data_IF_744858443266
#
_entry.id   IF_744858443266
#
_cell.length_a   1.000
_cell.length_b   1.000
_cell.length_c   1.000
_cell.angle_alpha   90.00
_cell.angle_beta   90.00
_cell.angle_gamma   90.00
#
_symmetry.space_group_name_H-M   'P 1'
#
loop_
_entity.id
_entity.type
_entity.pdbx_description
1 polymer ?
#
# COMPACT_ATOMS: atom_id res chain seq x y z
N UNK A 1 20.32 -34.77 8.78
CA UNK A 1 19.86 -34.22 7.29
C UNK A 1 19.68 -32.52 7.63
N UNK A 2 20.34 -31.87 7.52
CA UNK A 2 20.55 -30.36 7.67
C UNK A 2 18.95 -29.60 7.46
N UNK A 3 18.34 -29.40 7.84
CA UNK A 3 17.50 -28.48 8.17
C UNK A 3 17.74 -26.62 7.64
N UNK A 4 17.39 -26.81 6.24
CA UNK A 4 17.45 -25.68 5.39
C UNK A 4 16.47 -24.56 6.04
N UNK A 5 17.31 -23.61 7.36
CA UNK A 5 16.35 -22.38 7.39
C UNK A 5 16.40 -21.35 6.50
N UNK A 6 14.99 -21.11 5.66
CA UNK A 6 14.56 -20.02 4.93
C UNK A 6 14.60 -18.56 5.50
N UNK A 7 15.38 -18.25 6.03
CA UNK A 7 15.05 -16.95 6.99
C UNK A 7 14.42 -15.45 5.76
N UNK A 8 13.35 -15.19 6.09
CA UNK A 8 12.59 -14.53 4.97
C UNK A 8 12.37 -13.16 5.73
N UNK A 9 11.82 -12.10 4.87
CA UNK A 9 11.46 -10.68 5.25
C UNK A 9 9.85 -11.30 5.47
N UNK A 10 9.82 -11.22 7.46
CA UNK A 10 8.70 -11.35 7.93
C UNK A 10 8.68 -9.67 8.55
N UNK A 11 7.33 -9.06 8.02
CA UNK A 11 6.93 -7.83 8.28
C UNK A 11 6.48 -7.25 9.35
N UNK A 12 7.13 -7.98 10.31
CA UNK A 12 6.85 -7.99 11.93
C UNK A 12 7.93 -8.05 13.29
N UNK A 13 9.04 -7.13 13.14
CA UNK A 13 9.88 -7.48 13.70
C UNK A 13 9.99 -5.50 14.41
N UNK A 14 9.28 -5.53 15.58
CA UNK A 14 9.62 -4.06 16.22
C UNK A 14 10.72 -3.07 16.01
N UNK A 15 9.89 -2.13 15.59
CA UNK A 15 11.33 -0.68 15.92
C UNK A 15 11.20 -0.47 17.21
N UNK A 16 12.80 0.24 17.76
CA UNK A 16 12.56 0.89 19.00
C UNK A 16 12.31 2.25 18.81
N UNK A 17 11.11 2.11 19.89
CA UNK A 17 10.57 3.82 20.04
C UNK A 17 12.25 4.85 20.26
N UNK A 18 11.75 6.22 19.71
CA UNK A 18 12.47 7.73 19.84
C UNK A 18 11.20 8.35 21.11
N UNK A 19 11.35 8.93 21.83
CA UNK A 19 10.19 9.73 22.66
C UNK A 19 10.00 11.39 21.74
N UNK A 20 8.66 11.79 22.08
CA UNK A 20 8.36 12.94 21.19
C UNK A 20 8.71 14.16 22.72
N UNK A 21 9.30 15.42 21.47
CA UNK A 21 9.38 16.56 22.86
C UNK A 21 7.82 17.35 22.00
N UNK A 22 7.28 17.91 23.14
CA UNK A 22 6.45 18.93 23.15
C UNK A 22 6.77 20.11 22.34
N UNK A 23 5.93 20.84 22.22
CA UNK A 23 5.67 22.45 21.83
C UNK A 23 4.67 23.38 21.79
N UNK A 24 4.57 24.06 22.49
CA UNK A 24 3.26 24.37 22.78
C UNK A 24 3.01 25.75 21.70
N UNK A 25 1.34 25.82 21.96
CA UNK A 25 0.43 27.29 20.73
C UNK A 25 0.79 28.82 21.74
N UNK A 26 0.93 29.53 20.66
CA UNK A 26 0.74 30.88 20.99
C UNK A 26 -0.90 31.34 20.47
N UNK A 27 -1.58 32.07 21.33
CA UNK A 27 -2.20 32.54 20.79
C UNK A 27 -2.64 33.63 20.26
N UNK A 28 -2.90 34.71 18.84
CA UNK A 28 -3.07 35.92 18.45
C UNK A 28 -4.78 36.15 18.65
N UNK A 29 -4.80 37.61 19.01
CA UNK A 29 -6.01 37.80 19.39
C UNK A 29 -6.38 38.81 17.42
N UNK A 30 -7.48 38.45 16.87
CA UNK A 30 -7.84 39.98 15.95
C UNK A 30 -9.48 39.50 15.87
N UNK A 31 -9.99 40.77 16.20
CA UNK A 31 -11.61 41.79 16.07
C UNK A 31 -11.90 41.77 14.78
N UNK A 32 -13.09 40.63 14.24
CA UNK A 32 -14.03 41.27 13.62
C UNK A 32 -14.71 42.45 13.66
N UNK A 33 -15.23 43.54 12.66
CA UNK A 33 -16.03 44.60 12.59
C UNK A 33 -17.21 43.75 11.98
N UNK A 34 -18.45 44.65 12.67
CA UNK A 34 -19.56 43.95 11.92
C UNK A 34 -20.47 44.91 11.02
N UNK A 35 -21.44 44.59 9.97
CA UNK A 35 -21.66 45.11 8.95
C UNK A 35 -22.86 44.20 8.04
N UNK A 36 -23.80 43.68 8.68
CA UNK A 36 -25.34 43.78 8.52
C UNK A 36 -26.10 44.62 7.59
N UNK A 37 -26.65 43.97 7.08
CA UNK A 37 -27.65 44.78 5.62
C UNK A 37 -27.83 43.92 4.22
N UNK A 38 -27.98 42.78 4.46
CA UNK A 38 -28.52 42.22 3.24
C UNK A 38 -28.94 40.76 2.62
N UNK A 39 -29.25 40.00 3.92
CA UNK A 39 -29.41 38.84 4.10
C UNK A 39 -31.01 38.98 4.71
N UNK A 40 -32.21 39.73 4.37
CA UNK A 40 -33.33 39.25 4.63
C UNK A 40 -34.47 39.11 3.78
N UNK A 41 -34.08 39.34 2.58
CA UNK A 41 -35.04 39.12 1.11
C UNK A 41 -35.39 37.76 0.35
N UNK A 42 -34.33 36.96 1.15
CA UNK A 42 -34.45 35.59 0.82
C UNK A 42 -35.32 34.59 1.86
N UNK A 43 -35.92 34.93 2.66
CA UNK A 43 -36.18 34.30 3.24
C UNK A 43 -37.56 33.73 3.83
N UNK A 44 -38.53 34.46 2.68
CA UNK A 44 -39.92 33.89 2.69
C UNK A 44 -40.78 33.47 1.51
N UNK A 45 -39.78 32.88 0.64
CA UNK A 45 -40.22 31.78 -0.53
C UNK A 45 -40.17 30.26 -0.09
N UNK A 46 -39.50 29.82 0.54
CA UNK A 46 -39.70 28.32 0.77
C UNK A 46 -40.24 27.98 1.75
N UNK A 47 -41.49 28.65 2.49
CA UNK A 47 -41.85 27.84 3.00
C UNK A 47 -43.58 26.89 2.70
N UNK A 48 -42.64 26.11 1.82
CA UNK A 48 -44.12 25.12 1.51
C UNK A 48 -43.97 23.73 0.79
N UNK A 49 -42.69 23.52 1.41
CA UNK A 49 -42.55 21.82 1.53
C UNK A 49 -42.60 21.44 2.54
N UNK A 50 -43.54 20.44 3.64
CA UNK A 50 -43.18 19.46 4.09
C UNK A 50 -41.67 18.42 4.19
N UNK A 51 -40.46 19.35 4.87
CA UNK A 51 -39.19 17.99 5.32
C UNK A 51 -39.74 17.41 5.62
N UNK A 52 -39.18 16.32 5.89
CA UNK A 52 -39.55 15.37 6.93
C UNK A 52 -38.93 16.12 8.10
N UNK A 53 -39.30 15.38 9.44
CA UNK A 53 -38.62 16.04 10.34
C UNK A 53 -36.96 15.60 10.63
N UNK A 54 -36.27 16.86 10.86
CA UNK A 54 -35.08 17.03 10.84
C UNK A 54 -34.64 15.90 11.86
N UNK A 55 -33.69 14.75 11.61
CA UNK A 55 -33.26 13.59 12.51
C UNK A 55 -32.37 14.55 13.45
N UNK A 56 -32.08 14.30 14.73
CA UNK A 56 -31.12 15.25 15.23
C UNK A 56 -30.14 14.46 14.99
N UNK A 57 -28.63 15.16 15.30
CA UNK A 57 -27.33 15.22 14.53
C UNK A 57 -27.10 13.84 15.24
N UNK A 58 -27.63 13.67 16.24
CA UNK A 58 -27.00 12.64 17.34
C UNK A 58 -27.35 10.67 16.66
N UNK A 59 -28.55 11.19 15.96
CA UNK A 59 -28.91 9.78 14.98
C UNK A 59 -27.82 9.52 14.11
N UNK A 60 -27.48 10.57 13.02
CA UNK A 60 -26.36 10.64 11.98
C UNK A 60 -25.00 10.26 12.55
N UNK A 61 -24.40 10.16 13.66
CA UNK A 61 -23.46 9.51 14.75
C UNK A 61 -23.52 8.25 14.88
N UNK A 62 -24.10 7.38 13.55
CA UNK A 62 -23.63 6.04 14.36
C UNK A 62 -22.65 5.41 14.72
N UNK A 63 -22.63 4.63 15.98
CA UNK A 63 -21.21 4.23 15.96
C UNK A 63 -20.41 3.34 14.84
N UNK A 64 -19.49 3.89 14.71
CA UNK A 64 -18.48 2.98 13.44
C UNK A 64 -18.45 1.62 14.26
N UNK A 65 -19.16 0.47 13.11
CA UNK A 65 -19.75 -0.47 13.05
C UNK A 65 -18.75 -1.25 12.09
N UNK A 66 -17.81 -2.25 12.84
CA UNK A 66 -16.83 -3.03 12.32
C UNK A 66 -17.17 -4.57 12.50
N UNK A 67 -17.62 -5.37 11.30
CA UNK A 67 -17.86 -6.94 11.79
C UNK A 67 -17.14 -8.15 10.64
N UNK A 68 -16.57 -8.65 11.12
CA UNK A 68 -16.12 -9.85 10.78
C UNK A 68 -16.88 -10.99 10.58
N UNK A 69 -16.69 -12.07 9.50
CA UNK A 69 -17.75 -12.36 8.39
C UNK A 69 -18.24 -13.52 9.44
N UNK A 70 -16.91 -14.34 10.50
CA UNK A 70 -17.64 -15.28 11.13
C UNK A 70 -17.34 -14.71 12.98
N UNK A 71 -17.87 -13.37 13.00
CA UNK A 71 -17.91 -12.90 14.37
C UNK A 71 -18.96 -13.91 14.93
N UNK A 72 -18.63 -14.11 16.26
CA UNK A 72 -19.22 -14.94 16.94
C UNK A 72 -19.23 -14.16 18.49
N UNK A 73 -18.90 -12.84 18.87
CA UNK A 73 -18.87 -12.12 19.64
C UNK A 73 -19.15 -10.53 19.42
N UNK A 74 -19.31 -10.03 20.19
CA UNK A 74 -19.60 -8.34 20.33
C UNK A 74 -19.38 -7.86 21.10
N UNK A 75 -18.20 -6.20 20.90
CA UNK A 75 -17.94 -5.66 22.08
C UNK A 75 -18.23 -3.81 21.53
N UNK A 76 -18.72 -3.43 22.62
CA UNK A 76 -18.49 -1.54 22.52
C UNK A 76 -17.18 -1.24 22.78
N UNK A 77 -16.76 -0.56 21.95
CA UNK A 77 -15.18 -0.09 22.08
C UNK A 77 -15.66 1.05 22.20
N UNK A 78 -15.53 2.17 23.06
CA UNK A 78 -15.35 3.70 22.70
C UNK A 78 -16.85 3.42 22.06
N UNK A 79 -16.49 5.00 20.81
CA UNK A 79 -17.70 5.12 20.02
C UNK A 79 -18.30 4.02 18.87
N UNK A 80 -17.51 2.88 19.21
CA UNK A 80 -17.69 1.76 17.95
C UNK A 80 -18.21 0.48 18.47
N UNK A 81 -19.12 -0.12 17.40
CA UNK A 81 -19.31 -1.42 17.51
C UNK A 81 -18.13 -2.21 16.99
N UNK A 82 -17.89 -3.22 17.90
CA UNK A 82 -17.04 -4.54 17.15
C UNK A 82 -17.38 -5.87 16.75
N UNK A 83 -18.23 -6.14 16.05
CA UNK A 83 -18.11 -7.74 16.36
C UNK A 83 -16.93 -8.92 15.54
N UNK A 84 -16.65 -9.35 16.28
CA UNK A 84 -14.85 -9.99 15.93
C UNK A 84 -15.36 -12.05 16.21
N UNK A 85 -14.10 -12.45 15.62
CA UNK A 85 -14.19 -13.87 15.65
C UNK A 85 -13.33 -14.40 16.89
N UNK A 86 -13.70 -14.57 18.03
CA UNK A 86 -13.33 -14.99 19.40
C UNK A 86 -12.93 -16.97 19.08
N UNK A 87 -11.83 -17.06 19.23
CA UNK A 87 -11.32 -18.43 19.43
C UNK A 87 -10.28 -18.89 20.70
N UNK A 88 -10.35 -20.06 20.95
CA UNK A 88 -9.68 -20.29 22.03
C UNK A 88 -8.61 -21.61 21.72
N UNK A 89 -7.27 -21.34 22.07
CA UNK A 89 -6.02 -22.40 21.59
C UNK A 89 -5.12 -22.43 22.26
N UNK A 90 -4.09 -23.35 22.65
CA UNK A 90 -3.13 -23.72 23.71
C UNK A 90 -2.20 -22.42 23.26
N UNK A 91 -2.20 -21.45 23.96
CA UNK A 91 -1.50 -20.63 23.97
C UNK A 91 -0.92 -19.58 25.46
N UNK A 92 0.10 -18.98 25.52
CA UNK A 92 0.50 -18.33 26.49
C UNK A 92 -0.56 -17.20 26.91
N UNK A 93 -0.76 -16.54 26.24
CA UNK A 93 -1.14 -15.04 26.20
C UNK A 93 -2.46 -14.96 25.44
N UNK A 94 -3.34 -13.47 25.86
CA UNK A 94 -4.17 -13.02 24.57
C UNK A 94 -3.69 -12.31 23.67
N UNK A 95 -4.27 -12.54 22.27
CA UNK A 95 -3.68 -11.88 21.55
C UNK A 95 -4.79 -11.60 20.39
N UNK A 96 -4.37 -10.38 19.83
CA UNK A 96 -5.47 -9.55 18.39
C UNK A 96 -4.57 -9.66 17.20
N UNK A 97 -5.72 -9.67 16.27
CA UNK A 97 -4.76 -9.33 15.07
C UNK A 97 -6.26 -8.67 14.35
N UNK A 98 -5.74 -7.74 13.42
CA UNK A 98 -6.73 -7.07 12.79
C UNK A 98 -6.15 -7.53 11.28
N UNK A 99 -7.27 -8.20 10.71
CA UNK A 99 -7.17 -8.45 8.92
C UNK A 99 -8.20 -7.57 7.67
N UNK A 100 -7.95 -8.34 7.00
CA UNK A 100 -9.19 -7.50 5.82
C UNK A 100 -10.15 -7.98 6.14
N UNK A 101 -10.87 -9.17 7.27
CA UNK A 101 -11.94 -9.84 7.78
C UNK A 101 -12.81 -9.01 9.05
N UNK A 102 -11.54 -7.60 9.61
CA UNK A 102 -11.94 -7.52 11.04
C UNK A 102 -10.86 -8.14 12.27
N UNK A 103 -11.65 -7.91 13.53
CA UNK A 103 -10.65 -8.46 14.40
C UNK A 103 -10.94 -10.02 14.47
N UNK A 104 -9.70 -10.83 15.23
CA UNK A 104 -9.82 -11.69 15.92
C UNK A 104 -9.61 -11.92 16.79
N UNK A 105 -10.04 -11.92 18.19
CA UNK A 105 -9.61 -12.31 19.82
C UNK A 105 -9.16 -13.54 19.65
N UNK A 106 -8.00 -14.22 19.99
CA UNK A 106 -7.45 -15.27 20.29
C UNK A 106 -7.85 -15.17 22.23
N UNK A 107 -7.96 -16.05 23.19
CA UNK A 107 -7.71 -16.47 24.73
C UNK A 107 -6.96 -17.93 24.82
N UNK A 108 -6.37 -18.14 25.83
CA UNK A 108 -6.15 -19.09 26.37
C UNK A 108 -7.03 -20.16 26.84
N UNK A 109 -7.34 -21.74 26.96
CA UNK A 109 -8.26 -22.33 27.38
C UNK A 109 -9.14 -21.53 29.15
N UNK A 110 -8.00 -21.35 29.77
CA UNK A 110 -8.32 -21.02 30.96
C UNK A 110 -8.48 -19.39 31.42
N UNK A 111 -8.17 -18.62 30.24
CA UNK A 111 -8.72 -17.28 30.48
C UNK A 111 -9.66 -17.02 30.81
N UNK A 112 -10.93 -16.35 31.87
CA UNK A 112 -11.74 -16.05 31.96
C UNK A 112 -12.87 -14.78 30.79
N UNK A 113 -14.02 -14.95 30.29
CA UNK A 113 -14.10 -14.15 29.80
C UNK A 113 -14.10 -12.36 29.40
N UNK A 114 -14.10 -12.52 31.00
CA UNK A 114 -14.25 -10.75 31.75
C UNK A 114 -12.99 -10.38 31.37
N UNK A 115 -11.84 -11.16 31.40
CA UNK A 115 -10.34 -10.58 31.11
C UNK A 115 -9.86 -10.25 29.85
N UNK A 116 -10.71 -11.41 28.81
CA UNK A 116 -10.71 -10.86 27.63
C UNK A 116 -11.11 -9.75 27.52
N UNK A 117 -12.06 -9.33 28.06
CA UNK A 117 -12.83 -7.94 27.42
C UNK A 117 -12.22 -7.17 28.23
N UNK A 118 -11.81 -7.13 29.47
CA UNK A 118 -10.88 -5.95 30.12
C UNK A 118 -9.47 -5.72 29.00
N UNK A 119 -8.66 -6.69 28.52
CA UNK A 119 -8.13 -6.64 27.55
C UNK A 119 -8.12 -5.74 26.59
N UNK A 120 -9.98 -6.14 25.78
CA UNK A 120 -10.01 -5.58 24.60
C UNK A 120 -10.47 -4.07 24.79
N UNK A 121 -11.22 -3.71 26.34
CA UNK A 121 -11.51 -2.28 26.40
C UNK A 121 -9.98 -1.44 26.41
N UNK A 122 -8.79 -1.97 27.47
CA UNK A 122 -7.65 -1.59 27.22
C UNK A 122 -6.90 -1.22 25.97
N UNK A 123 -6.85 -2.03 24.87
CA UNK A 123 -6.52 -1.93 23.59
C UNK A 123 -7.43 -1.30 22.61
N UNK A 124 -8.79 -0.72 23.29
CA UNK A 124 -9.65 0.18 22.22
C UNK A 124 -9.21 0.75 21.34
N UNK A 125 -8.17 1.63 21.73
CA UNK A 125 -7.43 2.98 20.87
C UNK A 125 -6.96 2.27 19.67
N UNK A 126 -6.23 0.77 19.74
CA UNK A 126 -5.04 0.72 19.41
C UNK A 126 -6.12 -0.33 17.90
N UNK A 127 -7.19 -0.92 18.71
CA UNK A 127 -7.91 -1.80 18.00
C UNK A 127 -8.84 -0.78 16.58
N UNK A 128 -9.29 0.19 17.53
CA UNK A 128 -9.89 1.06 16.93
C UNK A 128 -9.57 1.86 15.29
N UNK A 129 -8.30 2.26 15.76
CA UNK A 129 -7.16 2.95 14.52
C UNK A 129 -6.81 1.64 13.52
N UNK A 130 -6.39 0.61 13.95
CA UNK A 130 -6.07 -0.60 13.19
C UNK A 130 -7.42 -1.08 12.37
N UNK A 131 -8.57 -1.12 12.69
CA UNK A 131 -9.43 -1.60 11.64
C UNK A 131 -10.06 -0.31 11.00
N UNK A 132 -9.47 0.74 11.33
CA UNK A 132 -10.37 2.07 10.27
C UNK A 132 -8.96 2.09 9.26
N UNK A 133 -7.83 2.06 9.93
CA UNK A 133 -6.82 2.06 8.49
C UNK A 133 -7.02 0.67 7.57
N UNK A 134 -7.38 -0.77 8.20
CA UNK A 134 -7.45 -1.58 7.54
C UNK A 134 -8.27 -1.75 6.67
N UNK A 135 -9.86 -1.10 7.05
CA UNK A 135 -10.85 -0.80 6.40
C UNK A 135 -10.22 0.75 4.68
N UNK A 136 -10.13 1.35 5.30
CA UNK A 136 -9.21 2.51 4.29
C UNK A 136 -8.44 1.94 3.07
N UNK A 137 -7.75 1.18 3.55
CA UNK A 137 -6.68 -0.02 3.00
C UNK A 137 -7.55 -0.86 2.11
N UNK A 138 -8.15 -1.60 2.55
CA UNK A 138 -8.98 -2.78 2.22
C UNK A 138 -10.30 -1.43 0.54
N UNK A 139 -10.48 -0.61 1.15
CA UNK A 139 -11.41 0.55 0.65
C UNK A 139 -10.61 0.59 -0.85
N UNK A 140 -9.11 1.39 -0.58
CA UNK A 140 -8.36 1.81 -1.25
C UNK A 140 -7.96 0.76 -2.48
N UNK A 141 -8.08 -0.45 -2.00
CA UNK A 141 -7.18 -1.67 -2.99
C UNK A 141 -8.52 -1.97 -3.74
N UNK A 142 -9.55 -1.76 -3.28
CA UNK A 142 -10.92 -2.77 -4.13
C UNK A 142 -11.09 -1.10 -5.11
N UNK A 143 -11.05 0.09 -4.65
CA UNK A 143 -10.91 0.87 -5.58
C UNK A 143 -10.05 1.04 -6.47
N UNK A 144 -8.62 0.08 -6.18
CA UNK A 144 -7.94 -0.10 -7.54
C UNK A 144 -7.92 -1.06 -7.94
N UNK A 145 -9.01 -1.71 -8.29
CA UNK A 145 -9.37 -2.74 -9.36
C UNK A 145 -8.98 -2.50 -10.40
N UNK A 146 -8.19 -3.35 -11.30
CA UNK A 146 -7.90 -2.77 -12.70
C UNK A 146 -9.23 -3.00 -13.98
N UNK A 147 -10.06 -2.65 -14.15
CA UNK A 147 -10.35 -2.36 -15.53
C UNK A 147 -9.76 -2.69 -16.56
N UNK A 148 -9.70 -4.10 -17.33
CA UNK A 148 -8.78 -4.62 -18.81
C UNK A 148 -9.60 -4.12 -19.41
N UNK A 149 -9.39 -2.92 -20.04
CA UNK A 149 -9.70 -2.51 -21.50
C UNK A 149 -8.46 -1.50 -22.06
N UNK A 150 -8.75 -0.91 -23.09
CA UNK A 150 -7.71 0.27 -24.43
C UNK A 150 -7.99 1.46 -23.06
N UNK A 151 -7.15 2.23 -22.77
CA UNK A 151 -6.95 3.33 -22.10
C UNK A 151 -6.61 3.01 -20.82
N UNK A 152 -6.74 1.94 -20.07
CA UNK A 152 -6.23 1.37 -19.07
C UNK A 152 -5.01 1.96 -18.20
N UNK A 153 -5.33 2.45 -16.96
CA UNK A 153 -3.91 2.72 -16.04
C UNK A 153 -3.45 2.17 -15.30
N UNK A 154 -2.75 1.75 -15.44
CA UNK A 154 -2.01 0.90 -14.35
C UNK A 154 -0.30 1.97 -13.68
N UNK A 155 0.14 1.70 -12.52
CA UNK A 155 1.35 2.18 -12.04
C UNK A 155 2.58 1.30 -12.92
N UNK A 156 3.53 1.86 -12.61
CA UNK A 156 4.84 1.51 -13.76
C UNK A 156 6.07 2.57 -12.79
N UNK A 157 6.76 1.22 -12.19
CA UNK A 157 8.05 2.66 -11.21
C UNK A 157 7.68 3.75 -10.85
N UNK A 158 6.48 3.73 -10.02
CA UNK A 158 6.32 4.77 -9.07
C UNK A 158 5.32 6.02 -10.27
N UNK A 159 5.38 6.32 -11.37
CA UNK A 159 4.76 6.67 -12.80
C UNK A 159 3.17 6.17 -13.10
N UNK A 160 2.73 6.49 -13.66
CA UNK A 160 0.76 5.76 -14.32
C UNK A 160 1.48 6.30 -15.53
N UNK A 161 1.11 4.66 -16.07
CA UNK A 161 1.21 4.33 -17.42
C UNK A 161 -0.44 4.28 -18.15
N UNK A 162 -0.89 4.64 -19.27
CA UNK A 162 -1.42 4.16 -20.52
C UNK A 162 -1.63 2.82 -21.15
N UNK A 163 -2.13 1.92 -21.16
CA UNK A 163 -2.80 0.78 -22.13
C UNK A 163 -2.92 1.28 -23.11
N UNK A 164 -1.92 0.69 -24.53
CA UNK A 164 -3.11 1.35 -25.72
C UNK A 164 -2.91 0.32 -26.71
N UNK A 165 -3.82 -0.39 -27.05
CA UNK A 165 -3.90 -1.60 -28.14
C UNK A 165 -3.52 -1.11 -29.45
N UNK A 166 -2.74 -1.85 -30.00
CA UNK A 166 -1.96 -1.65 -31.15
C UNK A 166 -1.88 -2.75 -32.36
N UNK A 167 -3.51 -2.78 -33.05
CA UNK A 167 -3.37 -3.94 -33.60
C UNK A 167 -1.94 -4.38 -35.06
N UNK A 168 -1.11 -3.38 -35.21
CA UNK A 168 -0.33 -3.20 -35.92
C UNK A 168 1.02 -3.74 -35.58
N UNK A 169 1.26 -4.23 -34.83
CA UNK A 169 2.21 -5.31 -34.32
C UNK A 169 3.74 -4.87 -34.76
N UNK A 170 4.03 -3.89 -35.04
CA UNK A 170 5.21 -3.02 -35.33
C UNK A 170 5.86 -2.18 -34.14
N UNK A 171 6.29 -3.64 -33.08
CA UNK A 171 7.29 -3.02 -31.94
C UNK A 171 8.39 -3.63 -32.45
N UNK A 172 9.72 -2.94 -31.56
CA UNK A 172 10.79 -3.21 -31.28
C UNK A 172 11.17 -4.35 -30.66
N UNK A 173 10.04 -4.56 -29.92
CA UNK A 173 10.31 -5.23 -28.48
C UNK A 173 9.01 -6.68 -28.89
N UNK A 174 9.07 -7.66 -27.88
CA UNK A 174 7.94 -8.62 -28.17
C UNK A 174 6.67 -8.29 -27.34
N UNK A 175 5.65 -8.27 -28.35
CA UNK A 175 4.15 -8.15 -27.66
C UNK A 175 3.61 -6.72 -27.13
N UNK A 176 5.01 -6.00 -26.70
CA UNK A 176 4.54 -4.25 -26.43
C UNK A 176 5.70 -3.86 -26.28
N UNK A 177 5.39 -2.69 -26.23
CA UNK A 177 6.91 -1.66 -26.22
C UNK A 177 6.48 -0.13 -25.66
N UNK A 178 7.23 0.35 -24.75
CA UNK A 178 6.68 1.84 -23.80
C UNK A 178 7.50 2.77 -24.50
N UNK A 179 6.38 3.59 -24.98
CA UNK A 179 6.41 5.01 -25.69
C UNK A 179 6.52 6.19 -24.65
N UNK A 180 7.25 6.98 -25.33
CA UNK A 180 7.12 8.88 -24.03
C UNK A 180 5.93 8.77 -24.49
N UNK A 181 4.79 9.19 -23.53
CA UNK A 181 3.31 9.76 -23.78
C UNK A 181 3.25 11.13 -25.07
N UNK A 182 3.21 10.87 -26.13
CA UNK A 182 3.06 12.21 -26.95
C UNK A 182 2.34 12.92 -27.28
N UNK A 183 1.59 13.41 -25.56
CA UNK A 183 0.65 14.20 -25.46
C UNK A 183 1.24 15.38 -25.63
N UNK A 184 1.45 16.80 -25.79
CA UNK A 184 2.22 17.84 -25.93
C UNK A 184 0.86 18.39 -24.46
N UNK A 185 2.31 18.65 -23.42
CA UNK A 185 1.58 19.47 -22.23
C UNK A 185 2.15 20.88 -22.96
N UNK A 186 1.02 21.52 -23.72
CA UNK A 186 1.83 22.76 -24.34
C UNK A 186 1.15 23.64 -22.75
N UNK A 187 1.77 23.82 -21.75
CA UNK A 187 1.54 24.80 -20.76
C UNK A 187 1.88 26.13 -21.43
N UNK A 188 0.41 26.72 -21.86
CA UNK A 188 0.65 28.38 -21.97
C UNK A 188 0.49 29.01 -20.87
N UNK A 189 2.12 28.94 -20.17
CA UNK A 189 2.66 29.85 -19.32
C UNK A 189 3.84 30.22 -19.38
N UNK A 190 4.24 31.20 -19.44
CA UNK A 190 5.41 32.58 -19.97
C UNK A 190 6.59 32.10 -19.46
N UNK A 191 7.05 30.47 -18.46
CA UNK A 191 8.65 30.68 -17.85
C UNK A 191 9.02 29.45 -18.40
N UNK A 192 9.99 29.59 -18.97
CA UNK A 192 11.02 28.26 -19.55
C UNK A 192 11.55 27.31 -18.79
N UNK A 193 10.40 26.07 -17.93
CA UNK A 193 10.85 25.32 -17.38
C UNK A 193 11.05 24.00 -18.34
N UNK A 194 12.27 23.14 -18.56
CA UNK A 194 11.92 22.45 -19.92
C UNK A 194 11.38 21.15 -19.10
N UNK A 195 10.89 20.84 -18.18
CA UNK A 195 10.47 19.44 -17.34
C UNK A 195 9.15 19.65 -16.23
N UNK A 196 7.74 19.93 -16.17
CA UNK A 196 7.75 19.77 -15.36
C UNK A 196 6.81 18.81 -15.80
N UNK A 197 5.98 17.44 -15.44
CA UNK A 197 5.47 16.24 -15.77
C UNK A 197 4.02 17.02 -14.32
N UNK A 198 2.84 16.92 -14.92
CA UNK A 198 2.13 17.67 -14.53
C UNK A 198 1.51 16.40 -13.53
N UNK A 199 1.25 16.86 -12.80
CA UNK A 199 0.42 15.96 -11.92
C UNK A 199 -0.89 14.82 -12.19
N UNK A 200 -0.37 13.79 -12.41
CA UNK A 200 -1.54 13.38 -12.94
C UNK A 200 -2.21 12.83 -14.54
N UNK A 201 -0.62 13.44 -15.22
CA UNK A 201 -0.40 13.18 -16.76
C UNK A 201 0.30 12.12 -17.08
N UNK A 202 -0.03 11.14 -17.61
CA UNK A 202 0.77 9.64 -18.04
C UNK A 202 1.92 9.92 -18.91
N UNK A 203 3.30 10.07 -18.28
CA UNK A 203 4.49 10.43 -18.93
C UNK A 203 4.37 9.44 -20.19
N UNK A 204 4.10 8.42 -20.15
CA UNK A 204 4.43 7.01 -20.90
C UNK A 204 3.23 5.90 -21.48
N UNK A 205 2.41 5.97 -22.64
CA UNK A 205 1.68 4.45 -23.03
C UNK A 205 2.33 3.82 -22.96
N UNK A 206 1.95 2.46 -22.91
CA UNK A 206 2.08 0.78 -23.01
C UNK A 206 1.19 0.57 -24.80
N UNK A 207 1.72 0.31 -25.71
CA UNK A 207 1.09 0.12 -26.60
C UNK A 207 1.21 -1.59 -26.59
N UNK A 208 0.66 -2.28 -26.49
CA UNK A 208 0.52 -3.51 -26.50
C UNK A 208 -0.12 -4.28 -28.20
N UNK A 209 0.36 -5.69 -28.26
CA UNK A 209 0.03 -6.20 -29.92
C UNK A 209 -1.49 -6.93 -29.70
N UNK A 210 -2.24 -6.20 -29.41
CA UNK A 210 -3.32 -6.87 -29.62
C UNK A 210 -5.26 -5.83 -30.36
N UNK A 211 -5.83 -6.98 -30.96
CA UNK A 211 -7.31 -6.29 -32.01
C UNK A 211 -7.65 -5.52 -30.69
N UNK A 212 -8.14 -4.41 -31.46
CA UNK A 212 -8.88 -3.31 -30.35
C UNK A 212 -10.04 -4.31 -29.84
N UNK A 213 -10.50 -5.41 -30.28
CA UNK A 213 -11.42 -6.20 -29.90
C UNK A 213 -10.84 -7.54 -28.54
N UNK A 214 -9.87 -7.27 -28.26
CA UNK A 214 -9.16 -7.77 -27.20
C UNK A 214 -9.78 -8.20 -25.90
N UNK A 215 -9.99 -9.71 -25.50
CA UNK A 215 -10.98 -9.37 -23.87
C UNK A 215 -10.04 -8.89 -23.05
N UNK A 216 -11.02 -8.30 -21.97
CA UNK A 216 -9.81 -7.65 -20.93
C UNK A 216 -8.64 -8.87 -19.94
N UNK A 217 -9.41 -10.28 -20.29
CA UNK A 217 -8.28 -11.50 -19.76
C UNK A 217 -6.72 -11.63 -20.86
N UNK A 218 -6.96 -11.48 -22.27
CA UNK A 218 -5.51 -10.73 -23.23
C UNK A 218 -5.03 -9.63 -23.01
N UNK A 219 -5.92 -8.43 -22.84
CA UNK A 219 -5.12 -7.21 -22.38
C UNK A 219 -4.27 -7.46 -20.96
N UNK A 220 -5.10 -8.09 -19.75
CA UNK A 220 -4.23 -8.37 -18.56
C UNK A 220 -2.62 -9.12 -18.91
N UNK A 221 -3.10 -10.08 -19.39
CA UNK A 221 -2.13 -12.06 -19.83
C UNK A 221 -0.88 -10.47 -20.56
N UNK A 222 -1.43 -10.34 -21.70
CA UNK A 222 -0.18 -9.46 -22.54
C UNK A 222 0.43 -7.89 -22.00
N UNK A 223 -0.54 -7.63 -21.11
CA UNK A 223 0.79 -6.80 -20.45
C UNK A 223 1.54 -7.01 -18.69
N UNK A 224 1.00 -8.01 -17.86
CA UNK A 224 1.44 -8.81 -17.35
C UNK A 224 2.40 -9.35 -17.74
N UNK A 225 2.48 -10.39 -18.85
CA UNK A 225 3.79 -10.80 -19.84
C UNK A 225 4.87 -9.56 -19.89
N UNK A 226 4.10 -8.52 -20.43
CA UNK A 226 5.09 -7.22 -20.58
C UNK A 226 5.59 -7.05 -19.32
N UNK A 227 5.21 -6.76 -17.76
CA UNK A 227 5.73 -6.01 -16.90
C UNK A 227 6.61 -6.98 -16.14
N UNK A 228 6.24 -8.18 -16.07
CA UNK A 228 7.50 -9.54 -15.90
C UNK A 228 8.54 -9.73 -16.80
N UNK A 229 8.73 -9.36 -17.75
CA UNK A 229 9.68 -9.10 -18.49
C UNK A 229 10.57 -7.81 -17.96
N UNK A 230 9.77 -6.53 -17.93
CA UNK A 230 10.84 -5.46 -17.24
C UNK A 230 11.42 -5.22 -15.73
N UNK A 231 10.29 -6.23 -15.15
CA UNK A 231 10.24 -6.36 -13.74
C UNK A 231 12.22 -7.51 -13.52
N UNK A 232 11.99 -8.47 -14.21
CA UNK A 232 13.41 -9.16 -14.68
C UNK A 232 14.40 -8.38 -15.04
N UNK A 233 14.37 -7.71 -16.15
CA UNK A 233 15.06 -6.31 -16.48
C UNK A 233 15.74 -5.62 -15.56
N UNK A 234 14.87 -4.67 -14.34
CA UNK A 234 15.42 -4.34 -13.66
C UNK A 234 15.92 -4.48 -12.61
N UNK A 235 15.48 -5.43 -12.03
CA UNK A 235 15.62 -6.01 -10.68
C UNK A 235 17.17 -6.77 -11.33
N UNK A 236 17.42 -7.51 -12.30
CA UNK A 236 19.03 -7.96 -12.53
C UNK A 236 19.95 -6.24 -12.64
N UNK A 237 19.31 -5.78 -13.23
CA UNK A 237 20.29 -4.16 -13.49
C UNK A 237 20.74 -3.46 -11.56
N UNK A 238 19.61 -3.61 -10.95
CA UNK A 238 19.76 -3.30 -9.35
C UNK A 238 20.33 -4.31 -8.35
N UNK A 239 20.38 -5.36 -9.47
CA UNK A 239 20.89 -6.50 -8.32
C UNK A 239 22.32 -6.29 -8.60
N UNK A 240 23.17 -5.99 -9.92
CA UNK A 240 24.04 -5.60 -10.34
C UNK A 240 24.72 -4.78 -9.98
N UNK A 241 24.26 -3.57 -9.89
CA UNK A 241 24.37 -1.96 -9.19
C UNK A 241 24.76 -2.47 -7.34
N UNK A 242 23.91 -3.33 -7.01
CA UNK A 242 24.10 -3.16 -5.19
C UNK A 242 25.18 -4.70 -4.93
N UNK A 243 25.21 -5.01 -5.40
CA UNK A 243 26.03 -6.51 -5.12
C UNK A 243 27.80 -6.66 -4.85
N UNK A 244 28.21 -5.34 -6.08
CA UNK A 244 29.79 -5.09 -6.00
C UNK A 244 29.87 -3.98 -4.86
N UNK A 245 28.87 -3.32 -4.25
CA UNK A 245 29.03 -2.02 -3.22
C UNK A 245 29.16 -3.30 -1.79
N UNK A 246 27.71 -3.97 -1.66
CA UNK A 246 28.15 -5.19 -0.64
C UNK A 246 29.02 -5.75 -0.15
N UNK A 247 29.78 -6.45 -1.57
CA UNK A 247 31.36 -7.71 -1.78
C UNK A 247 30.06 -8.55 -1.78
N UNK A 248 29.49 -8.81 -2.59
CA UNK A 248 28.44 -10.18 -2.60
C UNK A 248 28.57 -10.64 -4.18
N UNK A 249 28.10 -11.70 -4.12
CA UNK A 249 27.77 -12.49 -5.33
C UNK A 249 26.52 -13.02 -5.34
N UNK A 250 25.71 -12.89 -6.49
CA UNK A 250 24.23 -13.34 -6.81
C UNK A 250 24.35 -14.24 -7.68
N UNK A 251 23.54 -15.63 -7.87
CA UNK A 251 23.83 -16.53 -8.95
C UNK A 251 22.34 -16.64 -10.03
N UNK A 252 21.30 -16.26 -9.44
CA UNK A 252 20.13 -16.25 -10.02
C UNK A 252 18.93 -15.72 -9.47
N UNK A 253 18.49 -14.75 -10.07
CA UNK A 253 17.01 -14.35 -9.91
C UNK A 253 16.04 -14.99 -10.45
N UNK A 254 14.98 -15.42 -9.44
CA UNK A 254 13.39 -15.83 -10.08
C UNK A 254 12.70 -14.78 -9.27
N UNK A 255 11.04 -14.49 -10.52
CA UNK A 255 10.20 -13.65 -9.97
C UNK A 255 9.35 -14.51 -9.46
N UNK A 256 8.12 -13.99 -8.42
CA UNK A 256 7.10 -14.72 -7.65
C UNK A 256 5.98 -13.96 -7.38
N UNK A 257 4.69 -14.27 -7.76
CA UNK A 257 3.39 -13.94 -7.52
C UNK A 257 2.81 -13.74 -5.96
N UNK A 258 3.89 -14.87 -4.62
CA UNK A 258 3.60 -14.97 -3.47
C UNK A 258 2.71 -13.77 -2.69
N UNK A 259 2.10 -13.39 -2.34
CA UNK A 259 1.51 -12.15 -1.37
C UNK A 259 2.09 -12.67 -0.15
N UNK A 260 2.68 -13.03 0.49
CA UNK A 260 2.95 -12.95 1.52
C UNK A 260 4.37 -12.21 2.11
N UNK A 261 5.29 -11.81 0.77
CA UNK A 261 7.00 -11.69 0.52
C UNK A 261 7.06 -10.49 -0.35
N UNK A 262 7.86 -10.00 0.02
CA UNK A 262 8.23 -8.80 -1.36
C UNK A 262 10.05 -9.48 -1.97
N UNK A 263 10.96 -10.19 -1.02
CA UNK A 263 11.85 -11.02 -1.76
C UNK A 263 11.80 -12.05 -0.55
N UNK A 264 13.05 -12.58 -1.12
CA UNK A 264 13.73 -13.83 -0.24
C UNK A 264 15.32 -14.33 -0.94
N UNK A 265 16.31 -14.14 0.23
CA UNK A 265 17.92 -14.46 -0.95
C UNK A 265 18.38 -16.05 -0.22
N UNK A 266 18.76 -17.08 -0.15
CA UNK A 266 19.53 -18.01 0.03
C UNK A 266 20.78 -17.61 0.00
N UNK A 267 21.97 -18.30 0.76
CA UNK A 267 23.33 -18.17 0.92
C UNK A 267 23.94 -18.40 -0.57
N UNK A 268 22.88 -19.39 -0.95
CA UNK A 268 24.06 -20.03 -2.40
C UNK A 268 24.02 -18.64 -3.64
N UNK A 269 23.63 -17.72 -3.11
CA UNK A 269 23.30 -16.63 -4.12
C UNK A 269 21.75 -17.07 -4.95
N UNK A 270 21.24 -17.43 -4.64
CA UNK A 270 19.35 -17.40 -5.23
C UNK A 270 18.47 -16.51 -4.73
N UNK A 271 18.38 -15.63 -5.65
CA UNK A 271 17.16 -14.74 -4.98
C UNK A 271 16.12 -14.77 -5.89
N UNK A 272 14.90 -14.47 -5.01
CA UNK A 272 13.55 -13.86 -5.40
C UNK A 272 13.12 -13.16 -4.73
N UNK A 273 12.35 -12.13 -6.23
CA UNK A 273 11.40 -11.26 -5.66
C UNK A 273 9.93 -11.11 -6.69
N UNK A 274 9.46 -10.12 -5.60
CA UNK A 274 7.74 -10.49 -5.81
C UNK A 274 7.63 -9.35 -7.02
N UNK A 275 7.31 -9.96 -8.60
CA UNK A 275 7.20 -9.03 -9.94
C UNK A 275 6.82 -7.82 -9.53
N UNK A 276 5.36 -7.94 -8.63
CA UNK A 276 4.77 -6.54 -8.40
C UNK A 276 5.65 -5.15 -7.37
N UNK A 277 7.02 -5.74 -7.54
CA UNK A 277 7.24 -4.69 -7.04
C UNK A 277 8.13 -3.46 -8.07
N UNK A 278 7.75 -4.12 -9.91
CA UNK A 278 7.68 -2.91 -10.73
C UNK A 278 6.65 -2.19 -10.71
N UNK A 279 5.47 -1.78 -9.88
CA UNK A 279 4.98 -0.66 -9.54
C UNK A 279 5.22 -0.03 -8.85
N UNK A 280 5.93 -0.05 -7.74
CA UNK A 280 6.82 0.98 -6.73
C UNK A 280 7.55 1.71 -7.41
N UNK A 281 8.48 2.67 -6.37
CA UNK A 281 9.48 3.90 -7.16
C UNK A 281 10.58 3.35 -6.97
N UNK A 282 11.65 3.33 -7.81
CA UNK A 282 12.85 2.63 -8.12
C UNK A 282 13.85 2.94 -7.34
N UNK A 283 13.22 3.70 -5.89
CA UNK A 283 14.21 3.49 -4.33
C UNK A 283 13.38 2.71 -3.85
N UNK A 284 12.08 2.44 -3.86
CA UNK A 284 11.77 1.31 -2.93
C UNK A 284 12.25 -0.02 -3.78
N UNK A 285 11.91 -0.31 -4.73
CA UNK A 285 12.60 -1.53 -5.38
C UNK A 285 14.18 -1.93 -5.05
N UNK A 286 14.91 -0.34 -4.74
CA UNK A 286 16.44 -0.59 -4.37
C UNK A 286 16.56 -1.33 -2.80
N UNK A 287 15.69 -0.15 -2.34
CA UNK A 287 15.70 -1.13 -0.88
C UNK A 287 15.80 -2.19 -0.70
N UNK A 288 14.25 -2.99 -1.28
CA UNK A 288 14.12 -4.43 -1.66
C UNK A 288 15.79 -5.13 -1.66
N UNK A 289 15.69 -4.95 -3.16
CA UNK A 289 17.31 -5.26 -3.63
C UNK A 289 18.36 -5.54 -2.77
N UNK A 290 18.70 -4.51 -2.44
CA UNK A 290 19.46 -3.89 -0.76
C UNK A 290 19.41 -5.04 -0.09
N UNK A 291 18.16 -5.13 0.18
CA UNK A 291 18.19 -5.72 1.23
C UNK A 291 17.68 -7.68 1.10
N UNK A 292 17.38 -7.51 0.19
CA UNK A 292 17.73 -9.53 0.10
C UNK A 292 19.17 -9.57 -0.55
N UNK A 293 20.25 -8.49 -0.85
CA UNK A 293 21.42 -8.97 -1.39
C UNK A 293 22.27 -8.76 0.49
N UNK A 294 21.76 -8.49 1.04
CA UNK A 294 22.26 -7.51 2.33
C UNK A 294 22.47 -9.37 2.98
N UNK A 295 21.31 -9.93 2.85
CA UNK A 295 21.15 -11.37 3.84
C UNK A 295 22.06 -12.11 2.92
N UNK A 296 22.56 -12.47 2.08
CA UNK A 296 24.24 -13.15 1.67
C UNK A 296 24.83 -13.22 2.45
N UNK A 297 25.35 -11.68 3.34
CA UNK A 297 26.30 -11.32 4.78
C UNK A 297 25.53 -11.99 5.75
N UNK A 298 24.43 -11.79 6.11
CA UNK A 298 23.92 -11.74 7.60
C UNK A 298 22.86 -12.06 7.51
N UNK A 299 22.26 -13.30 7.73
CA UNK A 299 21.04 -13.92 7.86
C UNK A 299 19.72 -13.93 8.34
N UNK A 300 20.13 -13.05 9.56
CA UNK A 300 18.86 -12.63 10.28
C UNK A 300 19.19 -10.74 10.39
N UNK A 301 17.92 -10.35 10.60
CA UNK A 301 17.75 -8.67 10.96
C UNK A 301 18.66 -7.99 12.06
N UNK A 302 19.53 -8.90 12.35
CA UNK A 302 20.04 -7.98 13.59
C UNK A 302 20.77 -7.09 13.45
N UNK A 303 21.45 -6.14 14.46
CA UNK A 303 21.78 -4.79 14.33
C UNK A 303 22.79 -5.06 13.34
N UNK A 304 23.58 -5.84 12.90
CA UNK A 304 24.48 -6.13 12.20
C UNK A 304 23.91 -5.86 10.42
N UNK A 305 22.88 -6.72 10.44
CA UNK A 305 22.02 -6.79 8.44
C UNK A 305 21.91 -5.54 8.56
N UNK A 306 21.20 -4.67 9.62
CA UNK A 306 20.80 -3.24 9.36
C UNK A 306 21.61 -2.40 8.92
N UNK A 307 22.88 -2.55 10.05
CA UNK A 307 24.12 -1.68 9.67
C UNK A 307 24.57 -2.07 8.21
N UNK A 308 25.00 -3.35 7.76
CA UNK A 308 24.70 -3.37 6.08
C UNK A 308 24.17 -2.96 5.15
N UNK A 309 22.86 -3.17 5.29
CA UNK A 309 21.45 -2.28 4.34
C UNK A 309 22.01 -0.88 4.33
N UNK A 310 22.00 -0.39 5.38
CA UNK A 310 22.77 1.43 5.74
C UNK A 310 24.17 1.73 4.53
N UNK A 311 25.31 0.99 4.77
CA UNK A 311 25.91 0.88 4.34
C UNK A 311 26.00 1.54 2.35
N UNK A 312 24.89 0.85 2.05
CA UNK A 312 24.40 1.25 0.82
C UNK A 312 23.35 1.78 0.38
N UNK A 313 22.16 2.03 1.45
CA UNK A 313 21.39 2.40 1.47
C UNK A 313 21.18 3.49 2.70
N UNK A 314 21.51 4.49 3.15
CA UNK A 314 21.39 5.46 4.32
C UNK A 314 19.87 5.43 4.47
N UNK A 315 19.12 5.97 3.60
CA UNK A 315 17.66 6.24 3.90
C UNK A 315 16.69 5.26 4.19
N UNK A 316 17.03 4.04 4.64
CA UNK A 316 16.57 2.71 4.31
C UNK A 316 15.16 2.79 5.11
N UNK A 317 15.14 3.56 6.15
CA UNK A 317 14.11 3.05 6.95
C UNK A 317 12.57 4.28 6.41
N UNK A 318 13.34 5.02 5.71
CA UNK A 318 11.76 6.09 5.03
C UNK A 318 11.95 5.36 3.56
N UNK A 319 12.03 4.47 2.74
CA UNK A 319 11.89 3.48 1.88
C UNK A 319 11.69 2.42 2.94
N UNK A 320 11.27 1.72 3.36
CA UNK A 320 10.67 0.81 4.57
C UNK A 320 9.38 1.20 5.05
N UNK A 321 9.14 2.06 5.11
CA UNK A 321 7.61 3.00 5.57
C UNK A 321 6.77 2.87 4.59
N UNK A 322 7.48 3.53 3.15
CA UNK A 322 6.91 3.81 1.63
C UNK A 322 5.76 2.18 1.24
N UNK A 323 6.85 1.38 1.56
CA UNK A 323 6.40 -0.39 0.82
C UNK A 323 5.34 -0.95 1.85
N UNK A 324 5.17 -0.03 3.43
CA UNK A 324 3.66 -0.58 4.21
C UNK A 324 2.92 -0.04 3.41
N UNK A 325 2.85 1.31 2.98
CA UNK A 325 1.74 2.58 2.93
C UNK A 325 1.26 2.39 1.47
N UNK A 326 2.01 1.58 0.52
CA UNK A 326 1.57 2.22 -1.16
C UNK A 326 1.10 0.77 -1.32
N UNK A 327 0.13 0.98 -1.86
CA UNK A 327 -1.40 0.03 -2.49
C UNK A 327 -0.85 -0.35 -3.31
N UNK A 328 -1.43 -1.62 -3.59
CA UNK A 328 -0.99 -2.43 -5.01
C UNK A 328 -1.74 -2.61 -5.79
N UNK A 329 -2.68 -2.45 -6.80
CA UNK A 329 -3.66 -2.72 -7.48
C UNK A 329 -4.28 -4.24 -7.61
N UNK A 330 -5.29 -4.72 -7.32
CA UNK A 330 -5.55 -5.83 -7.70
C UNK A 330 -6.12 -6.19 -9.10
N UNK A 331 -4.99 -7.51 -9.49
CA UNK A 331 -5.05 -7.58 -10.52
C UNK A 331 -5.52 -8.83 -11.02
N UNK A 332 -7.19 -8.87 -10.51
CA UNK A 332 -8.48 -9.79 -10.86
C UNK A 332 -8.91 -9.45 -11.83
#
# INVERSE_FOLDING_TARGET
MRRLLQFTLDFFDPEPRAEPTTSVADEDKNQAPALVQHAQAAINTVADEASPPARPLSEMIAPASFRHPRANREARLRDAVVAYEFKRGKRRTIGFSVGSDGLVVSAPKWVPLYEVEAALREKSDWIIKKLGETRERHERMEASRIEWRDGTTLPFMGEQIVVVLDPRHAFASIGAELKPSAVPVVLHTDVQAPNLTLAGVPSFTLHVGLPHHASPEQIRDAVQAWLMRQAKRVFTERLDHFAPQLKVEWRKLSLSSAGTRWGSARIDGSIRLHWRLIHFKLSVIDYVVAHELSHLRVMDHSPRFWDTVRSVMPDYAELRGQLKDEAIPRWQ
#
